data_IF_103337906333
#
_entry.id   IF_103337906333
#
_cell.length_a   1.000
_cell.length_b   1.000
_cell.length_c   1.000
_cell.angle_alpha   90.00
_cell.angle_beta   90.00
_cell.angle_gamma   90.00
#
_symmetry.space_group_name_H-M   'P 1'
#
loop_
_entity.id
_entity.type
_entity.pdbx_description
1 polymer ?
#
# COMPACT_ATOMS: atom_id res chain seq x y z
N UNK A 1 -33.97 -49.89 19.36
CA UNK A 1 -32.78 -49.94 18.75
C UNK A 1 -32.39 -47.99 18.43
N UNK A 2 -31.19 -47.84 18.14
CA UNK A 2 -30.85 -46.39 18.29
C UNK A 2 -30.14 -46.49 16.54
N UNK A 3 -31.01 -46.08 15.54
CA UNK A 3 -30.51 -45.40 14.03
C UNK A 3 -29.64 -44.33 13.98
N UNK A 4 -28.03 -44.50 13.67
CA UNK A 4 -27.06 -43.66 13.92
C UNK A 4 -27.52 -42.97 12.37
N UNK A 5 -28.09 -42.13 12.67
CA UNK A 5 -27.84 -40.90 11.28
C UNK A 5 -26.61 -40.62 10.98
N UNK A 6 -25.97 -40.69 9.74
CA UNK A 6 -24.42 -40.02 9.56
C UNK A 6 -24.83 -39.65 8.37
N UNK A 7 -24.91 -38.22 8.69
CA UNK A 7 -25.04 -37.08 7.85
C UNK A 7 -23.64 -36.33 7.60
N UNK A 8 -22.96 -36.79 6.53
CA UNK A 8 -21.94 -36.30 5.99
C UNK A 8 -21.82 -34.32 6.17
N UNK A 9 -21.35 -34.00 6.48
CA UNK A 9 -21.43 -32.78 6.86
C UNK A 9 -20.11 -32.19 5.65
N UNK A 10 -20.52 -31.95 4.62
CA UNK A 10 -20.09 -31.32 3.78
C UNK A 10 -19.17 -29.90 4.12
N UNK A 11 -17.92 -30.02 4.60
CA UNK A 11 -16.72 -29.00 5.14
C UNK A 11 -17.04 -28.32 3.46
N UNK A 12 -17.95 -27.19 3.52
CA UNK A 12 -17.37 -26.18 2.99
C UNK A 12 -16.12 -25.83 2.93
N UNK A 13 -15.02 -25.52 2.34
CA UNK A 13 -13.52 -25.56 2.44
C UNK A 13 -13.97 -23.63 2.35
N UNK A 14 -13.81 -22.39 3.64
CA UNK A 14 -14.35 -21.48 3.65
C UNK A 14 -13.06 -20.66 2.76
N UNK A 15 -12.88 -20.02 1.91
CA UNK A 15 -11.49 -19.67 1.16
C UNK A 15 -11.55 -18.31 2.04
N UNK A 16 -10.60 -18.62 3.06
CA UNK A 16 -10.26 -17.37 4.01
C UNK A 16 -9.28 -16.65 3.05
N UNK A 17 -9.34 -15.45 2.23
CA UNK A 17 -8.17 -14.61 1.59
C UNK A 17 -7.27 -14.38 2.70
N UNK A 18 -6.19 -14.33 1.95
CA UNK A 18 -4.79 -14.78 2.92
C UNK A 18 -4.16 -12.87 2.89
N UNK A 19 -5.20 -12.02 2.57
CA UNK A 19 -4.78 -11.02 2.41
C UNK A 19 -5.59 -9.82 2.65
N UNK A 20 -6.76 -9.90 3.69
CA UNK A 20 -7.51 -8.74 3.89
C UNK A 20 -7.27 -7.25 3.77
N UNK A 21 -5.99 -6.75 3.62
CA UNK A 21 -5.80 -5.55 3.57
C UNK A 21 -5.28 -5.07 2.05
N UNK A 22 -5.89 -3.62 1.42
CA UNK A 22 -5.61 -3.39 -0.40
C UNK A 22 -4.07 -2.99 0.29
N UNK A 23 -3.07 -3.36 -0.91
CA UNK A 23 -1.82 -2.90 -0.84
C UNK A 23 -2.05 -1.32 -0.93
N UNK A 24 -1.49 -0.48 -0.26
CA UNK A 24 -1.39 0.84 -0.30
C UNK A 24 -0.32 1.60 -1.26
N UNK A 25 -0.74 2.10 -2.14
CA UNK A 25 0.17 2.16 -3.52
C UNK A 25 1.52 3.11 -2.51
N UNK A 26 2.35 2.68 -3.32
CA UNK A 26 4.13 3.30 -2.95
C UNK A 26 4.07 4.51 -2.74
N UNK A 27 5.03 4.91 -1.87
CA UNK A 27 5.03 6.56 -2.33
C UNK A 27 6.65 6.30 -2.14
N UNK A 28 7.60 7.45 -3.11
CA UNK A 28 8.55 7.49 -3.04
C UNK A 28 9.52 8.69 -2.54
N UNK A 29 10.51 8.93 -1.75
CA UNK A 29 11.16 10.42 -1.00
C UNK A 29 12.31 10.39 -2.69
N UNK A 30 12.01 11.67 -3.36
CA UNK A 30 12.93 12.09 -3.64
C UNK A 30 14.29 12.65 -3.15
N UNK A 31 15.03 12.85 -2.89
CA UNK A 31 16.45 13.47 -2.34
C UNK A 31 16.00 15.21 -3.42
N UNK A 32 15.95 15.94 -2.91
CA UNK A 32 15.97 17.59 -3.66
C UNK A 32 17.11 18.61 -3.50
N UNK A 33 17.34 19.70 -3.97
CA UNK A 33 18.09 21.32 -3.33
C UNK A 33 16.66 21.43 -2.65
N UNK A 34 17.50 22.77 -1.52
CA UNK A 34 16.80 23.38 -0.97
C UNK A 34 15.46 24.32 -1.37
N UNK A 35 16.94 24.61 -2.66
CA UNK A 35 16.11 26.08 -3.90
C UNK A 35 15.54 25.71 -4.78
N UNK A 36 15.68 24.18 -4.84
CA UNK A 36 14.85 23.56 -6.34
C UNK A 36 13.13 24.23 -6.42
N UNK A 37 13.18 24.80 -7.19
CA UNK A 37 11.91 25.31 -7.67
C UNK A 37 10.83 23.72 -7.95
N UNK A 38 10.16 23.31 -6.73
CA UNK A 38 9.66 22.70 -6.88
C UNK A 38 8.33 22.24 -7.69
N UNK A 39 8.05 21.76 -8.97
CA UNK A 39 6.66 21.94 -9.71
C UNK A 39 5.59 20.87 -9.38
N UNK A 40 4.42 20.96 -9.81
CA UNK A 40 3.21 19.52 -9.36
C UNK A 40 4.44 18.22 -9.94
N UNK A 41 5.41 18.18 -11.34
CA UNK A 41 6.19 17.00 -11.06
C UNK A 41 7.21 17.09 -10.97
N UNK A 42 7.89 15.97 -10.39
CA UNK A 42 9.42 15.59 -10.01
C UNK A 42 9.83 14.54 -10.86
N UNK A 43 10.34 14.15 -11.76
CA UNK A 43 11.23 12.93 -12.02
C UNK A 43 10.12 12.26 -12.90
N UNK A 44 8.65 12.72 -13.24
CA UNK A 44 7.60 12.21 -13.79
C UNK A 44 6.36 12.01 -12.66
N UNK A 45 6.92 12.49 -11.65
CA UNK A 45 6.31 11.47 -10.24
C UNK A 45 5.19 13.01 -9.88
N UNK A 46 4.04 12.23 -9.88
CA UNK A 46 3.42 13.55 -8.51
C UNK A 46 3.34 14.00 -7.47
N UNK A 47 3.77 15.34 -7.05
CA UNK A 47 4.30 15.79 -5.63
C UNK A 47 3.51 15.91 -5.01
N UNK A 48 3.51 14.93 -3.74
CA UNK A 48 2.37 15.08 -2.79
C UNK A 48 2.84 15.97 -1.61
N UNK A 49 3.90 16.08 -0.98
CA UNK A 49 4.55 16.90 -0.36
C UNK A 49 5.81 16.99 0.09
N UNK A 50 6.40 18.52 0.66
CA UNK A 50 7.56 18.67 1.00
C UNK A 50 8.46 17.95 2.11
N UNK A 51 9.37 16.94 2.18
CA UNK A 51 9.92 16.20 3.75
C UNK A 51 11.03 16.99 4.08
N UNK A 52 11.31 17.37 4.99
CA UNK A 52 13.10 17.58 5.44
C UNK A 52 12.95 16.16 6.53
N UNK A 53 14.47 15.77 6.09
CA UNK A 53 14.82 14.62 7.20
C UNK A 53 16.30 14.63 6.83
N UNK A 54 16.95 14.66 8.11
CA UNK A 54 17.98 14.82 8.60
C UNK A 54 18.87 15.85 7.69
N UNK A 55 18.53 17.15 7.46
CA UNK A 55 19.43 18.48 7.44
C UNK A 55 18.74 18.28 5.84
N UNK A 56 18.77 17.35 4.89
CA UNK A 56 17.85 17.31 3.84
C UNK A 56 17.18 17.34 3.37
N UNK A 57 16.35 17.55 1.97
CA UNK A 57 15.28 18.00 1.49
C UNK A 57 14.71 17.25 0.52
N UNK A 58 13.61 16.18 0.21
CA UNK A 58 12.88 15.17 0.10
C UNK A 58 11.24 15.94 -0.69
N UNK A 59 11.41 15.26 -1.41
CA UNK A 59 9.88 15.23 -1.70
C UNK A 59 9.32 14.06 -2.05
N UNK A 60 8.10 13.70 -1.10
CA UNK A 60 7.01 12.55 -1.18
C UNK A 60 6.35 12.30 -2.72
N UNK A 61 6.80 11.52 -3.35
CA UNK A 61 6.09 11.48 -4.81
C UNK A 61 4.82 10.12 -4.87
N UNK A 62 4.29 10.13 -5.33
CA UNK A 62 3.66 8.96 -5.76
C UNK A 62 3.63 8.89 -7.52
N UNK A 63 3.21 7.45 -7.63
CA UNK A 63 3.27 7.17 -9.29
C UNK A 63 1.98 7.30 -9.30
N UNK A 64 1.54 7.97 -10.56
CA UNK A 64 0.07 8.00 -11.45
C UNK A 64 -0.45 6.60 -10.95
#
# INVERSE_FOLDING_TARGET
>A
MPTKSRNNAVKKTTFVPTKRVKEKKKTILIEVAKDQVIGEFVNGFEVIKPVKRYGKYYVQVKNK
#
